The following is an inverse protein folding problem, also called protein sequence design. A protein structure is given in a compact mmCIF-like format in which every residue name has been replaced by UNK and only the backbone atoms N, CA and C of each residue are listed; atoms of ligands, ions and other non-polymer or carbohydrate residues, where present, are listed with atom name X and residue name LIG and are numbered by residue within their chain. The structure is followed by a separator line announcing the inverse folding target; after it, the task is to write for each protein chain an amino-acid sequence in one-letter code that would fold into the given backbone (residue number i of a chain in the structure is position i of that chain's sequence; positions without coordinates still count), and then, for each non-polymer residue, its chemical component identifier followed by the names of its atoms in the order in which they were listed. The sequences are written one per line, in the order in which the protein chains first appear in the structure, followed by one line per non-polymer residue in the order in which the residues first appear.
data_IF_221449580907
#
_entry.id   IF_221449580907
#
_cell.length_a   1.000
_cell.length_b   1.000
_cell.length_c   1.000
_cell.angle_alpha   90.00
_cell.angle_beta   90.00
_cell.angle_gamma   90.00
#
_symmetry.space_group_name_H-M   'P 1'
#
loop_
_entity.id
_entity.type
_entity.pdbx_description
1 polymer ?
#
# COMPACT_ATOMS: atom_id res chain seq x y z
N UNK A 1 64.68 15.37 -33.91
CA UNK A 1 63.20 14.63 -34.09
C UNK A 1 63.06 13.72 -33.15
N UNK A 2 62.21 14.23 -31.77
CA UNK A 2 62.18 13.99 -30.40
C UNK A 2 61.45 12.21 -31.02
N UNK A 3 61.96 11.31 -30.13
CA UNK A 3 61.69 9.93 -30.17
C UNK A 3 59.84 9.72 -29.82
N UNK A 4 58.98 9.28 -30.70
CA UNK A 4 57.77 8.55 -30.44
C UNK A 4 57.40 8.78 -29.42
N UNK A 5 58.15 8.23 -28.07
CA UNK A 5 58.18 7.35 -27.12
C UNK A 5 57.91 9.08 -26.12
N UNK A 6 58.73 9.85 -26.71
CA UNK A 6 59.34 11.15 -25.55
C UNK A 6 57.68 12.05 -26.08
N UNK A 7 57.00 11.93 -27.32
CA UNK A 7 56.12 12.66 -27.89
C UNK A 7 54.98 12.24 -26.75
N UNK A 8 54.55 10.67 -26.69
CA UNK A 8 53.35 10.21 -25.83
C UNK A 8 53.77 10.52 -24.30
N UNK A 9 54.70 10.58 -23.88
CA UNK A 9 54.86 10.86 -22.51
C UNK A 9 54.57 12.44 -22.51
N UNK A 10 55.30 13.88 -22.96
CA UNK A 10 54.89 14.53 -22.94
C UNK A 10 53.64 14.51 -23.47
N UNK A 11 53.04 13.97 -23.89
CA UNK A 11 51.50 14.31 -24.15
C UNK A 11 50.71 13.77 -22.95
N UNK A 12 50.89 12.72 -22.23
CA UNK A 12 50.46 12.27 -21.09
C UNK A 12 50.85 12.88 -20.05
N UNK A 13 51.78 14.10 -19.68
CA UNK A 13 52.23 14.81 -18.73
C UNK A 13 51.66 15.45 -19.12
N UNK A 14 51.28 17.02 -20.11
CA UNK A 14 50.31 17.91 -20.58
C UNK A 14 49.06 17.42 -20.40
N UNK A 15 48.36 16.29 -20.46
CA UNK A 15 47.40 15.61 -20.21
C UNK A 15 46.73 15.70 -18.82
N UNK A 16 47.69 15.25 -18.01
CA UNK A 16 47.92 14.86 -16.68
C UNK A 16 48.17 16.57 -16.12
N UNK A 17 48.71 17.37 -16.33
CA UNK A 17 48.89 18.80 -15.63
C UNK A 17 47.59 19.86 -16.03
N UNK A 18 47.11 19.49 -17.32
CA UNK A 18 45.66 20.01 -18.17
C UNK A 18 44.52 19.38 -17.02
N UNK A 19 44.51 18.38 -16.31
CA UNK A 19 43.35 17.86 -15.48
C UNK A 19 43.32 18.72 -13.78
N UNK A 20 44.89 18.60 -13.92
CA UNK A 20 44.43 19.68 -12.17
C UNK A 20 44.80 21.13 -12.70
N UNK A 21 44.20 21.73 -13.31
CA UNK A 21 44.07 23.21 -13.19
C UNK A 21 42.66 23.67 -13.63
N UNK A 22 41.82 22.48 -13.15
CA UNK A 22 40.18 23.74 -12.83
C UNK A 22 39.64 23.32 -11.23
N UNK A 23 40.14 24.68 -11.19
CA UNK A 23 40.20 24.96 -9.74
C UNK A 23 38.37 25.76 -10.03
N UNK A 24 37.48 25.35 -9.10
CA UNK A 24 36.43 26.31 -9.29
C UNK A 24 36.66 27.13 -8.29
N UNK A 25 36.40 27.97 -9.37
CA UNK A 25 36.53 29.85 -8.65
C UNK A 25 35.18 29.96 -7.80
N UNK A 26 35.70 29.80 -6.53
CA UNK A 26 34.61 29.85 -5.47
C UNK A 26 34.21 31.36 -5.04
N UNK A 27 33.08 31.76 -5.12
CA UNK A 27 32.46 33.06 -4.76
C UNK A 27 32.13 33.07 -3.43
N UNK A 28 31.77 34.51 -3.14
CA UNK A 28 31.22 34.80 -2.15
C UNK A 28 30.51 35.50 -1.78
N UNK A 29 29.05 34.75 -1.51
CA UNK A 29 27.67 35.24 -1.05
C UNK A 29 27.55 35.64 0.12
N UNK A 30 27.05 36.96 0.95
CA UNK A 30 26.51 38.06 1.86
C UNK A 30 25.18 37.38 2.21
N UNK A 31 24.91 37.08 2.90
CA UNK A 31 23.40 36.89 3.01
C UNK A 31 22.85 37.71 4.32
N UNK A 32 21.90 38.44 4.14
CA UNK A 32 21.26 38.71 5.75
C UNK A 32 19.70 38.63 5.34
N UNK A 33 19.66 37.92 6.34
CA UNK A 33 18.13 37.65 6.99
C UNK A 33 17.28 39.24 7.35
N UNK A 34 15.97 38.53 6.97
CA UNK A 34 14.95 39.46 7.29
C UNK A 34 13.55 38.72 7.87
N UNK A 35 12.62 39.38 8.39
CA UNK A 35 11.45 38.82 8.83
C UNK A 35 10.35 39.28 7.80
N UNK A 36 10.04 38.72 6.96
CA UNK A 36 8.88 39.00 5.89
C UNK A 36 7.59 40.29 6.21
N UNK A 37 7.29 40.13 7.70
CA UNK A 37 6.74 40.68 8.84
C UNK A 37 7.03 41.72 9.23
N UNK A 38 7.59 42.90 8.55
CA UNK A 38 7.56 44.10 8.85
C UNK A 38 9.55 44.57 9.07
N UNK A 39 9.94 43.39 7.87
CA UNK A 39 11.50 43.71 7.51
C UNK A 39 12.69 43.94 8.54
N UNK A 40 12.12 43.25 9.25
CA UNK A 40 13.12 43.22 11.09
C UNK A 40 14.46 42.34 10.37
N UNK A 41 15.79 42.56 10.94
CA UNK A 41 16.67 41.67 10.72
C UNK A 41 16.37 40.60 11.81
N UNK A 42 17.11 39.34 11.48
CA UNK A 42 16.99 38.36 12.21
C UNK A 42 18.06 38.13 12.69
N UNK A 43 18.01 37.79 14.21
CA UNK A 43 19.79 37.77 14.98
C UNK A 43 19.21 36.70 16.29
N UNK A 44 20.52 36.11 16.55
CA UNK A 44 20.65 35.52 17.91
C UNK A 44 19.22 33.87 17.54
N UNK A 45 19.97 33.29 16.49
CA UNK A 45 19.07 32.32 16.11
C UNK A 45 20.30 31.06 15.54
N UNK A 46 19.85 30.13 15.72
CA UNK A 46 20.33 28.97 14.93
C UNK A 46 19.97 28.88 13.53
N UNK A 47 20.43 28.65 12.36
CA UNK A 47 20.40 28.42 11.35
C UNK A 47 20.99 27.20 10.74
N UNK A 48 20.00 26.42 10.09
CA UNK A 48 20.43 25.43 9.07
C UNK A 48 20.73 26.02 7.72
N UNK A 49 21.08 26.08 6.61
CA UNK A 49 21.28 26.78 5.45
C UNK A 49 21.45 25.27 4.40
N UNK A 50 20.41 24.50 4.36
CA UNK A 50 20.49 23.61 2.91
C UNK A 50 20.28 24.09 1.39
N UNK A 51 22.02 23.89 1.23
CA UNK A 51 22.29 24.10 -0.22
C UNK A 51 22.43 23.18 -1.43
N UNK A 52 21.12 23.19 -2.29
CA UNK A 52 21.05 22.30 -3.16
C UNK A 52 21.10 22.63 -4.52
N UNK A 53 22.31 22.08 -4.96
CA UNK A 53 22.88 22.77 -6.57
C UNK A 53 21.87 21.85 -7.70
N UNK A 54 21.32 22.71 -8.11
CA UNK A 54 20.11 22.18 -9.52
C UNK A 54 20.67 21.31 -10.40
N UNK A 55 21.77 21.56 -10.67
CA UNK A 55 22.12 20.38 -11.95
C UNK A 55 22.62 19.11 -11.17
N UNK A 56 23.43 18.78 -10.23
CA UNK A 56 23.72 17.87 -9.60
C UNK A 56 22.93 17.65 -8.88
N UNK A 57 21.91 18.13 -8.65
CA UNK A 57 20.79 17.68 -7.50
C UNK A 57 21.64 17.73 -5.72
N UNK A 58 23.27 18.20 -5.95
CA UNK A 58 23.67 17.34 -4.68
C UNK A 58 23.34 18.52 -3.58
N UNK A 59 23.37 17.87 -2.21
CA UNK A 59 23.00 18.75 -0.79
C UNK A 59 23.69 19.04 0.10
N UNK A 60 24.07 19.71 0.22
CA UNK A 60 24.85 20.38 1.81
C UNK A 60 24.08 21.27 2.83
N UNK A 61 24.43 20.53 3.77
CA UNK A 61 23.89 21.12 4.98
C UNK A 61 25.02 22.47 6.09
N UNK A 62 24.69 23.37 5.83
CA UNK A 62 25.68 24.11 6.88
C UNK A 62 24.61 24.95 8.27
N UNK A 63 25.08 24.11 9.34
CA UNK A 63 24.83 24.41 10.13
C UNK A 63 25.60 25.75 11.19
N UNK A 64 25.07 26.91 11.58
CA UNK A 64 25.79 28.37 12.31
C UNK A 64 25.01 28.90 13.15
N UNK A 65 25.32 29.12 14.35
CA UNK A 65 24.57 30.14 15.00
C UNK A 65 24.62 31.21 14.85
N UNK A 66 23.78 32.54 14.53
CA UNK A 66 23.88 33.63 13.77
C UNK A 66 23.25 34.80 15.03
N UNK A 67 24.68 35.56 15.07
CA UNK A 67 24.18 36.53 16.03
C UNK A 67 24.38 37.66 15.80
N UNK A 68 24.76 38.16 14.42
CA UNK A 68 24.47 39.27 13.73
C UNK A 68 24.76 38.72 12.09
N UNK A 69 23.99 39.54 11.35
CA UNK A 69 24.11 39.82 9.58
C UNK A 69 25.63 40.56 9.45
N UNK A 70 26.10 40.29 8.44
CA UNK A 70 25.48 38.99 6.97
C UNK A 70 26.19 37.73 7.44
N UNK A 71 25.40 36.36 6.58
CA UNK A 71 26.34 35.26 6.66
C UNK A 71 26.95 35.52 5.40
N UNK A 72 28.12 35.23 5.83
CA UNK A 72 28.85 34.67 4.18
C UNK A 72 28.83 33.53 4.07
N UNK A 73 28.84 32.85 2.97
CA UNK A 73 28.81 31.63 2.21
C UNK A 73 29.60 31.30 0.75
N UNK A 74 30.81 30.57 0.84
CA UNK A 74 31.36 30.57 -0.56
C UNK A 74 31.23 29.17 -1.11
N UNK A 75 31.11 29.32 -2.42
CA UNK A 75 30.00 28.34 -3.11
C UNK A 75 30.62 28.55 -4.88
N UNK A 76 30.72 27.58 -5.67
CA UNK A 76 31.30 27.77 -6.74
C UNK A 76 30.30 28.15 -7.12
N UNK A 77 30.82 28.76 -8.77
CA UNK A 77 29.68 28.79 -9.68
C UNK A 77 28.84 28.41 -9.96
N UNK A 78 27.53 29.09 -10.15
CA UNK A 78 26.32 27.67 -9.89
C UNK A 78 24.69 28.08 -9.96
N UNK A 79 23.78 27.88 -10.22
CA UNK A 79 22.71 27.49 -9.66
C UNK A 79 22.15 27.01 -8.53
N UNK A 80 21.84 27.48 -7.87
CA UNK A 80 21.45 26.80 -6.35
C UNK A 80 20.15 27.56 -5.52
N UNK A 81 19.01 26.09 -4.81
CA UNK A 81 18.13 26.54 -4.15
C UNK A 81 18.94 26.75 -3.18
N UNK A 82 18.31 27.68 -2.07
CA UNK A 82 18.56 27.84 -0.66
C UNK A 82 17.57 27.52 0.24
N UNK A 83 17.52 26.90 0.99
CA UNK A 83 16.59 26.37 2.25
C UNK A 83 17.16 27.09 3.64
N UNK A 84 16.38 28.00 4.31
CA UNK A 84 16.96 28.29 5.37
C UNK A 84 15.52 28.09 6.49
N UNK A 85 16.26 27.11 7.34
CA UNK A 85 15.63 26.35 8.45
C UNK A 85 15.70 27.31 9.78
N UNK A 86 15.34 28.25 10.64
CA UNK A 86 15.58 29.06 11.57
C UNK A 86 14.92 28.86 12.99
N UNK A 87 15.68 28.76 13.75
CA UNK A 87 15.31 28.74 15.03
C UNK A 87 15.48 29.16 16.34
N UNK A 88 15.04 30.19 17.04
CA UNK A 88 15.44 30.37 17.96
C UNK A 88 15.20 29.80 19.37
N UNK A 89 16.13 29.64 19.70
CA UNK A 89 16.15 28.47 21.17
C UNK A 89 15.60 28.83 22.09
N UNK A 90 15.22 29.78 22.32
CA UNK A 90 13.97 30.42 23.52
C UNK A 90 12.89 30.47 23.04
N UNK A 91 12.36 29.67 22.14
CA UNK A 91 11.00 29.29 21.70
C UNK A 91 10.55 27.91 21.95
N UNK A 92 9.64 27.30 22.17
CA UNK A 92 9.71 25.53 21.76
C UNK A 92 9.42 25.11 20.83
N UNK A 93 8.87 26.25 19.63
CA UNK A 93 8.85 25.55 18.38
C UNK A 93 9.79 25.98 17.45
N UNK A 94 9.52 25.41 15.66
CA UNK A 94 10.51 26.52 15.17
C UNK A 94 10.00 28.31 14.76
N UNK A 95 10.82 29.16 14.31
CA UNK A 95 10.13 30.33 14.42
C UNK A 95 10.45 30.86 12.76
N UNK A 96 11.00 30.58 11.62
CA UNK A 96 11.31 30.87 10.69
C UNK A 96 11.43 29.81 9.50
N UNK A 97 11.15 30.29 8.27
CA UNK A 97 11.38 29.27 7.02
C UNK A 97 11.30 30.02 5.81
N UNK A 98 12.64 29.78 5.23
CA UNK A 98 12.96 30.48 3.73
C UNK A 98 13.22 29.75 2.55
N UNK A 99 13.07 29.86 1.84
CA UNK A 99 13.47 29.26 0.18
C UNK A 99 13.72 30.48 -0.73
N UNK A 100 14.90 29.97 -1.52
CA UNK A 100 14.94 31.19 -2.20
C UNK A 100 16.34 30.83 -3.41
N UNK A 101 15.55 30.70 -4.75
CA UNK A 101 16.62 30.39 -5.72
C UNK A 101 17.96 31.62 -6.19
N UNK A 102 18.76 30.75 -5.88
CA UNK A 102 20.58 32.12 -6.63
C UNK A 102 21.19 31.49 -7.81
N UNK A 103 21.08 32.43 -8.97
CA UNK A 103 21.90 32.38 -9.48
C UNK A 103 23.38 32.88 -9.55
N UNK A 104 24.31 32.03 -9.18
CA UNK A 104 25.68 32.72 -8.56
C UNK A 104 26.68 32.70 -9.79
N UNK A 105 26.85 33.91 -10.27
CA UNK A 105 27.85 34.20 -11.39
C UNK A 105 29.22 34.73 -10.81
N UNK A 106 28.74 35.44 -9.78
CA UNK A 106 29.77 36.79 -9.11
C UNK A 106 29.29 36.93 -7.81
N UNK A 107 30.36 37.12 -6.68
CA UNK A 107 30.00 37.53 -5.66
C UNK A 107 28.94 38.78 -5.30
N UNK A 108 28.14 38.53 -4.56
CA UNK A 108 26.74 39.05 -4.62
C UNK A 108 26.52 39.45 -2.70
N UNK A 109 25.98 40.60 -2.60
CA UNK A 109 25.08 40.78 -1.06
C UNK A 109 23.38 40.72 -1.78
N UNK A 110 23.15 39.40 -0.47
CA UNK A 110 21.36 38.96 -0.79
C UNK A 110 20.34 39.21 0.50
N UNK A 111 19.44 39.42 0.36
CA UNK A 111 18.59 39.80 1.93
C UNK A 111 18.03 38.26 1.48
N UNK A 112 17.46 37.96 2.29
CA UNK A 112 16.80 36.80 2.33
C UNK A 112 15.42 36.57 3.34
N UNK A 113 13.81 36.47 2.55
CA UNK A 113 12.89 36.87 3.53
C UNK A 113 12.49 35.97 3.86
N UNK A 114 12.74 35.87 5.15
CA UNK A 114 11.89 34.49 5.87
C UNK A 114 10.84 35.00 6.25
N UNK A 115 9.80 33.62 6.24
CA UNK A 115 8.41 33.94 7.08
C UNK A 115 8.03 33.40 8.07
N UNK A 116 7.28 33.83 8.99
CA UNK A 116 7.14 33.19 9.89
C UNK A 116 6.60 31.69 10.19
N UNK A 117 7.04 30.60 10.98
CA UNK A 117 6.65 29.68 11.07
C UNK A 117 6.05 29.21 12.12
N UNK A 118 5.86 27.99 13.04
CA UNK A 118 5.39 27.35 13.90
C UNK A 118 5.56 25.66 13.81
N UNK A 119 5.06 24.84 14.77
CA UNK A 119 5.76 22.97 14.76
C UNK A 119 4.44 22.80 15.35
N UNK A 120 3.86 21.36 14.32
CA UNK A 120 3.20 20.78 14.76
C UNK A 120 3.64 19.53 15.18
N UNK A 121 3.48 18.35 16.54
CA UNK A 121 3.59 17.34 16.84
C UNK A 121 2.39 16.30 16.54
N UNK A 122 2.41 15.36 16.44
CA UNK A 122 1.08 14.33 16.26
C UNK A 122 1.30 13.43 16.61
N UNK A 123 0.02 12.47 16.91
CA UNK A 123 0.22 10.95 17.05
C UNK A 123 -1.20 10.45 16.49
N UNK A 124 -0.95 9.01 15.93
CA UNK A 124 -2.33 8.95 15.12
C UNK A 124 -3.15 7.51 16.04
N UNK A 125 -3.84 7.26 16.52
CA UNK A 125 -4.47 6.32 17.00
C UNK A 125 -5.80 5.64 16.46
N UNK A 126 -5.48 4.37 16.58
CA UNK A 126 -6.93 3.43 15.89
C UNK A 126 -7.90 3.33 16.64
N UNK A 127 -9.25 2.94 16.88
CA UNK A 127 -10.55 3.03 17.47
C UNK A 127 -9.99 2.10 18.81
N UNK A 128 -9.21 1.53 18.90
CA UNK A 128 -8.80 0.81 20.02
C UNK A 128 -7.89 1.34 21.06
N UNK A 129 -7.00 2.61 20.38
CA UNK A 129 -6.21 3.32 20.84
C UNK A 129 -4.51 3.13 20.96
N UNK A 130 -4.75 2.18 20.05
CA UNK A 130 -3.24 1.80 19.69
C UNK A 130 -2.33 2.88 18.68
N UNK A 131 -1.62 3.02 18.73
CA UNK A 131 -0.46 3.35 17.90
C UNK A 131 -0.42 3.22 16.33
N UNK A 132 -0.80 4.08 15.37
CA UNK A 132 -0.88 3.56 13.95
C UNK A 132 0.78 3.90 13.18
N UNK A 133 1.76 3.14 13.07
CA UNK A 133 2.65 3.27 12.91
C UNK A 133 2.16 3.89 11.02
N UNK A 134 3.16 4.30 10.15
CA UNK A 134 2.83 3.93 8.55
C UNK A 134 1.59 4.39 8.30
N UNK A 135 0.90 5.17 8.82
CA UNK A 135 -0.47 5.79 8.23
C UNK A 135 0.07 6.70 7.63
N UNK A 136 -0.83 6.86 6.89
CA UNK A 136 -0.77 7.36 5.28
C UNK A 136 -0.94 9.07 5.81
N UNK A 137 -0.68 10.10 5.46
CA UNK A 137 -0.67 11.36 5.74
C UNK A 137 -0.73 12.28 4.71
N UNK A 138 -1.94 13.48 4.70
CA UNK A 138 -2.49 14.24 3.94
C UNK A 138 -2.25 15.45 4.63
N UNK A 139 -1.53 16.45 4.46
CA UNK A 139 -1.32 18.28 5.35
C UNK A 139 -1.96 19.16 4.05
N UNK A 140 -3.07 19.86 5.07
CA UNK A 140 -3.59 20.76 3.80
C UNK A 140 -3.71 22.25 4.36
N UNK A 141 -2.26 23.29 4.38
CA UNK A 141 -2.30 24.59 5.50
C UNK A 141 -2.81 25.47 4.83
N UNK A 142 -3.84 26.62 5.57
CA UNK A 142 -3.82 27.83 4.46
C UNK A 142 -2.71 28.63 4.07
N UNK A 143 -1.18 28.28 3.91
CA UNK A 143 -0.54 29.04 3.14
C UNK A 143 0.80 27.47 3.09
N UNK A 144 1.31 27.87 1.97
CA UNK A 144 2.61 27.10 1.67
C UNK A 144 3.92 28.15 1.40
N UNK A 145 4.84 27.71 1.82
CA UNK A 145 5.95 28.27 1.50
C UNK A 145 7.64 27.58 0.81
N UNK A 146 6.87 26.47 0.50
CA UNK A 146 8.09 25.44 -0.15
C UNK A 146 8.27 24.29 0.84
N UNK A 147 7.91 24.45 1.76
CA UNK A 147 8.22 23.31 3.32
C UNK A 147 7.84 22.28 2.65
N UNK A 148 8.39 21.02 2.85
CA UNK A 148 7.85 19.30 2.83
C UNK A 148 7.54 18.90 4.12
N UNK A 149 6.52 18.52 3.84
CA UNK A 149 5.79 17.57 5.20
C UNK A 149 5.94 16.22 4.77
N UNK A 150 5.85 15.15 6.22
CA UNK A 150 5.71 14.02 6.23
C UNK A 150 4.26 13.14 5.58
N UNK A 151 4.64 12.14 4.67
CA UNK A 151 3.73 11.77 3.92
C UNK A 151 2.99 10.50 4.56
N UNK A 152 3.85 10.32 5.26
CA UNK A 152 3.71 8.97 6.63
C UNK A 152 4.18 8.88 8.47
N UNK A 153 3.06 8.44 9.33
CA UNK A 153 3.72 8.34 10.60
C UNK A 153 4.73 7.65 10.77
N UNK A 154 5.84 8.04 11.93
CA UNK A 154 6.84 6.94 11.87
C UNK A 154 6.49 5.48 12.56
N UNK A 155 7.49 4.75 12.76
CA UNK A 155 7.23 3.22 13.68
C UNK A 155 6.42 3.59 14.83
N UNK A 156 6.81 4.33 15.74
CA UNK A 156 6.15 4.91 16.62
C UNK A 156 4.58 5.19 16.88
N UNK A 157 3.78 5.48 15.36
CA UNK A 157 2.88 6.51 14.96
C UNK A 157 3.14 7.94 15.43
N UNK A 158 3.74 8.53 15.04
CA UNK A 158 4.15 9.63 15.23
C UNK A 158 4.36 10.94 14.45
N UNK A 159 3.97 11.74 14.19
CA UNK A 159 4.53 12.75 12.79
C UNK A 159 4.75 14.27 13.37
N UNK A 160 5.72 14.86 12.53
CA UNK A 160 6.33 16.61 13.04
C UNK A 160 6.22 17.11 11.85
N UNK A 161 5.68 18.31 11.65
CA UNK A 161 5.65 19.21 10.49
C UNK A 161 6.25 20.28 11.60
N UNK A 162 7.63 20.27 11.10
CA UNK A 162 8.71 21.32 12.00
C UNK A 162 8.66 22.70 11.70
N UNK A 163 8.05 23.09 10.42
CA UNK A 163 8.39 24.21 10.01
C UNK A 163 7.13 25.03 9.34
N UNK A 164 5.72 24.25 9.88
CA UNK A 164 4.25 24.46 9.41
C UNK A 164 3.77 26.48 9.29
N UNK A 165 3.46 26.56 8.22
CA UNK A 165 3.27 28.00 7.94
C UNK A 165 1.73 28.48 8.91
N UNK A 166 2.16 29.89 9.40
CA UNK A 166 0.73 30.33 10.43
C UNK A 166 -0.40 30.33 9.54
N UNK A 167 -1.58 29.76 10.53
CA UNK A 167 -2.45 29.87 10.21
C UNK A 167 -3.51 28.53 10.34
N UNK A 168 -4.45 27.98 9.96
CA UNK A 168 -4.73 26.79 9.79
C UNK A 168 -4.32 25.67 9.07
N UNK A 169 -4.26 24.85 9.74
CA UNK A 169 -3.46 23.45 8.95
C UNK A 169 -4.70 22.04 9.33
N UNK A 170 -4.87 21.62 8.29
CA UNK A 170 -6.07 20.11 8.41
C UNK A 170 -4.32 19.14 8.19
N UNK A 171 -4.72 18.15 9.13
CA UNK A 171 -4.36 17.15 8.85
C UNK A 171 -4.69 15.86 9.24
N UNK A 172 -5.02 15.05 7.93
CA UNK A 172 -5.38 13.69 7.67
C UNK A 172 -4.74 12.53 7.62
N UNK A 173 -5.36 11.75 8.72
CA UNK A 173 -4.40 10.25 8.41
C UNK A 173 -5.03 9.41 7.99
N UNK A 174 -4.76 8.39 7.38
CA UNK A 174 -5.61 7.31 6.73
C UNK A 174 -4.85 6.08 6.94
N UNK A 175 -4.70 4.73 7.44
CA UNK A 175 -4.52 3.72 7.60
C UNK A 175 -5.75 2.54 7.24
N UNK A 176 -5.50 1.70 6.52
CA UNK A 176 -6.18 0.50 6.13
C UNK A 176 -7.65 1.22 5.17
N UNK A 177 -8.56 1.30 6.17
CA UNK A 177 -9.47 1.96 5.11
C UNK A 177 -10.53 2.57 6.36
N UNK A 178 -9.95 3.38 7.22
CA UNK A 178 -9.88 3.66 8.53
C UNK A 178 -9.16 5.29 8.42
N UNK A 179 -10.23 6.64 8.50
CA UNK A 179 -9.52 7.63 8.06
C UNK A 179 -9.79 8.93 9.39
N UNK A 180 -8.71 9.83 9.74
CA UNK A 180 -9.17 10.66 10.94
C UNK A 180 -8.61 11.61 10.46
N UNK A 181 -9.02 13.02 11.00
CA UNK A 181 -8.35 14.36 10.76
C UNK A 181 -8.53 15.22 12.06
N UNK A 182 -7.20 15.74 12.25
CA UNK A 182 -6.99 16.59 13.01
C UNK A 182 -6.96 18.54 12.26
N UNK A 183 -7.48 19.27 12.82
CA UNK A 183 -7.49 20.76 12.63
C UNK A 183 -5.93 21.68 13.92
N UNK A 184 -5.70 22.06 13.40
CA UNK A 184 -4.50 23.10 14.46
C UNK A 184 -4.36 24.39 14.05
N UNK A 185 -4.31 25.24 14.25
CA UNK A 185 -3.64 26.63 14.22
C UNK A 185 -2.68 26.84 14.71
N UNK A 186 -1.65 26.64 13.90
CA UNK A 186 0.00 27.51 13.90
C UNK A 186 -0.28 28.82 14.50
N UNK A 187 1.34 29.04 15.31
CA UNK A 187 1.52 30.36 15.67
C UNK A 187 2.74 29.93 15.63
N UNK A 188 3.70 30.87 15.65
CA UNK A 188 5.24 31.79 15.45
C UNK A 188 5.91 30.88 16.51
N UNK A 189 6.93 30.27 16.57
CA UNK A 189 7.72 29.86 17.61
C UNK A 189 6.99 29.15 18.46
N UNK A 190 5.70 28.46 18.39
CA UNK A 190 5.19 27.04 19.41
C UNK A 190 5.20 26.13 18.96
N UNK A 191 5.07 24.87 19.52
CA UNK A 191 4.94 23.49 19.12
C UNK A 191 3.90 23.28 19.78
N UNK A 192 2.73 23.01 18.92
CA UNK A 192 1.29 22.22 19.04
C UNK A 192 1.73 20.91 18.95
N UNK A 193 0.32 20.26 20.14
CA UNK A 193 0.07 18.80 19.66
C UNK A 193 -1.33 18.26 19.12
N UNK A 194 -1.21 17.46 18.44
CA UNK A 194 -2.13 17.28 17.73
C UNK A 194 -2.49 15.26 17.82
N UNK A 195 -3.52 15.13 18.71
CA UNK A 195 -4.17 13.51 18.23
C UNK A 195 -5.07 13.40 17.23
N UNK A 196 -4.94 12.43 16.06
CA UNK A 196 -5.67 11.81 15.51
C UNK A 196 -6.39 10.54 15.37
N UNK A 197 -7.72 10.22 15.80
CA UNK A 197 -8.47 9.29 15.59
C UNK A 197 -8.88 8.89 14.67
N UNK A 198 -8.13 7.51 14.05
CA UNK A 198 -8.90 6.91 12.81
C UNK A 198 -9.82 6.50 13.48
N UNK A 199 -11.31 6.90 13.12
CA UNK A 199 -13.06 6.49 13.78
C UNK A 199 -13.67 6.47 12.88
N UNK A 200 -13.64 6.67 10.95
CA UNK A 200 -14.20 7.04 10.11
C UNK A 200 -14.17 6.04 9.14
N UNK A 201 -15.35 5.67 8.47
CA UNK A 201 -14.23 4.55 7.39
C UNK A 201 -14.10 5.15 5.85
N UNK A 202 -13.19 4.79 5.55
CA UNK A 202 -13.86 5.28 3.88
C UNK A 202 -14.23 4.53 2.67
N UNK A 203 -15.82 5.06 2.37
CA UNK A 203 -16.03 4.10 1.52
C UNK A 203 -15.47 4.87 0.18
N UNK A 204 -15.01 3.87 -0.49
CA UNK A 204 -14.83 3.85 -2.06
C UNK A 204 -15.82 2.46 -2.74
N UNK A 205 -16.93 3.75 -3.38
CA UNK A 205 -17.50 3.14 -4.08
C UNK A 205 -16.79 2.25 -6.03
N UNK A 206 -15.74 2.02 -5.68
CA UNK A 206 -15.18 0.80 -6.28
C UNK A 206 -16.30 -0.12 -6.37
N UNK A 207 -17.11 -0.54 -7.03
CA UNK A 207 -18.32 -1.35 -7.03
C UNK A 207 -18.14 -1.87 -8.72
N UNK A 208 -18.18 -3.44 -8.89
CA UNK A 208 -17.83 -3.69 -9.88
C UNK A 208 -19.23 -3.35 -10.94
N UNK A 209 -19.98 -2.92 -11.58
CA UNK A 209 -20.31 -2.50 -12.35
C UNK A 209 -20.62 -3.24 -14.10
N UNK A 210 -19.05 -3.45 -14.03
CA UNK A 210 -18.82 -4.54 -15.07
C UNK A 210 -19.52 -6.02 -14.93
N UNK A 211 -19.56 -6.53 -14.01
CA UNK A 211 -20.36 -7.59 -13.15
C UNK A 211 -21.10 -7.20 -13.71
N UNK A 212 -22.02 -6.66 -13.10
CA UNK A 212 -23.53 -6.53 -12.75
C UNK A 212 -23.76 -6.65 -14.82
N UNK A 213 -23.09 -5.72 -15.17
CA UNK A 213 -23.58 -5.37 -16.71
C UNK A 213 -23.29 -7.07 -17.31
N UNK A 214 -22.22 -7.36 -17.30
CA UNK A 214 -22.37 -8.95 -17.93
C UNK A 214 -22.75 -9.98 -17.66
N UNK A 215 -23.52 -10.17 -15.89
CA UNK A 215 -24.62 -10.76 -15.69
C UNK A 215 -25.86 -10.65 -16.29
N UNK A 216 -26.39 -9.42 -16.64
CA UNK A 216 -27.80 -9.02 -17.36
C UNK A 216 -27.74 -9.40 -18.82
N UNK A 217 -26.09 -9.42 -19.40
CA UNK A 217 -26.00 -9.90 -20.84
C UNK A 217 -26.42 -11.46 -20.62
N UNK A 218 -25.60 -11.78 -20.03
CA UNK A 218 -25.52 -13.46 -19.92
C UNK A 218 -26.79 -14.16 -19.92
N UNK A 219 -27.81 -13.70 -19.17
CA UNK A 219 -29.50 -13.70 -18.79
C UNK A 219 -30.20 -13.82 -20.14
N UNK A 220 -30.04 -12.32 -20.57
CA UNK A 220 -30.67 -11.90 -22.33
C UNK A 220 -30.09 -12.75 -23.28
N UNK A 221 -28.73 -13.31 -23.58
CA UNK A 221 -28.49 -14.51 -24.22
C UNK A 221 -28.71 -16.19 -23.87
N UNK A 222 -28.88 -16.51 -22.58
CA UNK A 222 -29.79 -17.53 -22.43
C UNK A 222 -30.74 -17.45 -22.43
N UNK A 223 -32.07 -16.55 -22.19
CA UNK A 223 -33.20 -16.06 -22.43
C UNK A 223 -33.48 -16.64 -24.02
N UNK A 224 -32.46 -15.33 -24.76
CA UNK A 224 -32.47 -15.69 -26.46
C UNK A 224 -32.31 -17.29 -26.85
N UNK A 225 -31.81 -18.06 -26.81
CA UNK A 225 -31.24 -19.18 -27.14
C UNK A 225 -32.47 -20.14 -26.43
N UNK A 226 -33.15 -20.33 -25.07
CA UNK A 226 -33.83 -20.67 -24.99
C UNK A 226 -35.41 -20.54 -25.72
N UNK A 227 -35.58 -19.44 -26.04
CA UNK A 227 -36.77 -18.93 -26.79
C UNK A 227 -36.74 -19.35 -28.32
N UNK A 228 -35.31 -19.70 -29.10
CA UNK A 228 -34.86 -19.71 -30.33
C UNK A 228 -34.90 -21.36 -30.21
N UNK A 229 -34.48 -22.12 -29.18
CA UNK A 229 -34.58 -23.98 -29.29
C UNK A 229 -36.10 -24.24 -29.24
N UNK A 230 -36.96 -23.57 -28.18
CA UNK A 230 -38.14 -23.86 -28.37
C UNK A 230 -39.20 -23.82 -29.68
N UNK A 231 -38.58 -22.94 -30.41
CA UNK A 231 -39.42 -22.41 -31.24
C UNK A 231 -38.92 -23.39 -32.65
N UNK A 232 -37.55 -24.26 -32.14
CA UNK A 232 -36.95 -25.04 -33.03
C UNK A 232 -37.76 -26.55 -32.79
N UNK A 233 -38.37 -26.69 -32.00
CA UNK A 233 -38.68 -27.95 -31.24
C UNK A 233 -40.03 -28.14 -31.64
N UNK A 234 -40.68 -27.32 -31.92
CA UNK A 234 -42.32 -27.33 -32.76
C UNK A 234 -42.33 -27.92 -34.30
N UNK A 235 -41.22 -28.19 -34.69
CA UNK A 235 -41.48 -28.82 -35.73
C UNK A 235 -41.09 -30.24 -36.61
N UNK A 236 -41.12 -30.84 -35.56
CA UNK A 236 -40.79 -32.42 -35.85
C UNK A 236 -42.38 -33.42 -36.21
N UNK A 237 -42.11 -34.06 -37.09
CA UNK A 237 -43.25 -34.69 -38.09
C UNK A 237 -43.61 -36.06 -37.03
N UNK A 238 -45.02 -36.11 -37.16
CA UNK A 238 -45.44 -37.87 -36.04
C UNK A 238 -45.19 -38.59 -36.85
N UNK A 239 -44.10 -39.19 -36.55
CA UNK A 239 -43.92 -40.59 -36.80
C UNK A 239 -45.02 -41.69 -36.03
N UNK A 240 -45.47 -42.50 -37.67
CA UNK A 240 -46.56 -43.17 -37.35
C UNK A 240 -46.14 -44.95 -36.84
N UNK A 241 -47.39 -45.37 -36.11
CA UNK A 241 -47.15 -47.02 -35.20
C UNK A 241 -47.00 -48.26 -36.24
N UNK A 242 -46.92 -48.98 -35.57
CA UNK A 242 -46.98 -50.68 -35.54
C UNK A 242 -45.89 -51.26 -35.56
N UNK A 243 -45.33 -52.79 -35.48
CA UNK A 243 -45.39 -52.99 -34.40
C UNK A 243 -44.58 -54.33 -33.32
N UNK A 244 -44.37 -54.52 -32.75
CA UNK A 244 -44.36 -56.25 -31.55
C UNK A 244 -42.62 -56.41 -31.60
N UNK A 245 -42.03 -56.04 -30.66
CA UNK A 245 -41.27 -57.56 -30.34
C UNK A 245 -41.79 -57.04 -28.32
N UNK A 246 -41.84 -57.73 -27.91
CA UNK A 246 -42.55 -58.14 -26.43
C UNK A 246 -41.06 -57.97 -25.73
N UNK A 247 -40.49 -57.23 -24.70
CA UNK A 247 -40.29 -58.32 -23.15
C UNK A 247 -40.45 -56.57 -21.85
N UNK A 248 -41.21 -57.01 -21.08
CA UNK A 248 -41.50 -56.20 -20.14
C UNK A 248 -40.75 -56.90 -19.03
N UNK A 249 -39.96 -56.21 -18.29
CA UNK A 249 -39.14 -56.71 -16.85
C UNK A 249 -38.18 -55.71 -16.38
N UNK A 250 -38.46 -55.12 -15.41
CA UNK A 250 -37.44 -55.25 -14.52
C UNK A 250 -36.00 -53.95 -15.06
N UNK A 251 -35.38 -52.88 -14.33
CA UNK A 251 -35.66 -52.68 -12.85
C UNK A 251 -35.01 -51.49 -12.72
N UNK A 252 -35.16 -50.37 -11.52
CA UNK A 252 -34.33 -49.64 -11.34
C UNK A 252 -33.47 -49.90 -10.49
N UNK A 253 -32.61 -49.39 -11.10
CA UNK A 253 -30.80 -49.57 -10.17
C UNK A 253 -30.44 -48.74 -9.79
N UNK A 254 -31.10 -48.86 -8.97
CA UNK A 254 -30.18 -48.16 -7.23
C UNK A 254 -28.85 -48.41 -7.18
N UNK A 255 -27.83 -47.55 -7.38
CA UNK A 255 -26.63 -48.73 -7.43
C UNK A 255 -26.51 -48.45 -5.41
N UNK A 256 -27.49 -49.12 -4.86
CA UNK A 256 -26.15 -49.38 -3.70
C UNK A 256 -24.81 -50.02 -3.79
N UNK A 257 -23.86 -49.19 -4.30
CA UNK A 257 -22.57 -49.91 -4.17
C UNK A 257 -22.75 -50.40 -3.04
N UNK A 258 -22.57 -51.64 -3.06
CA UNK A 258 -21.86 -52.22 -1.94
C UNK A 258 -20.63 -52.48 -1.15
N UNK A 259 -20.79 -51.35 -0.16
CA UNK A 259 -19.79 -51.17 0.70
C UNK A 259 -19.11 -51.98 0.93
N UNK A 260 -17.55 -52.00 0.53
CA UNK A 260 -16.71 -53.29 0.74
C UNK A 260 -16.46 -53.26 2.18
N UNK A 261 -16.48 -55.04 2.18
CA UNK A 261 -16.52 -55.36 3.87
C UNK A 261 -15.28 -54.48 4.62
N UNK A 262 -14.16 -54.20 3.65
CA UNK A 262 -12.97 -53.33 4.07
C UNK A 262 -13.72 -51.73 4.37
N UNK A 263 -14.03 -51.00 3.81
CA UNK A 263 -14.60 -49.65 3.67
C UNK A 263 -16.00 -49.74 5.51
N UNK A 264 -16.78 -51.14 5.42
CA UNK A 264 -17.48 -51.25 6.63
C UNK A 264 -16.82 -51.00 8.06
N UNK A 265 -15.58 -52.04 7.74
CA UNK A 265 -14.73 -52.04 8.64
C UNK A 265 -14.02 -50.58 9.52
N UNK A 266 -13.84 -49.98 8.60
CA UNK A 266 -13.09 -49.00 8.41
C UNK A 266 -14.30 -47.69 9.52
N UNK A 267 -15.41 -47.75 8.57
CA UNK A 267 -16.31 -46.75 9.37
C UNK A 267 -16.57 -46.75 10.72
N UNK A 268 -16.47 -48.38 11.33
CA UNK A 268 -16.63 -49.36 12.20
C UNK A 268 -15.80 -48.15 13.60
N UNK A 269 -14.51 -48.03 13.26
CA UNK A 269 -13.44 -47.22 13.95
C UNK A 269 -13.34 -45.63 13.45
N UNK A 270 -14.65 -45.12 12.84
CA UNK A 270 -14.61 -43.73 12.95
C UNK A 270 -15.36 -42.99 14.37
N UNK A 271 -15.64 -42.14 14.33
CA UNK A 271 -16.46 -41.51 15.89
C UNK A 271 -17.53 -41.03 15.14
N UNK A 272 -18.99 -40.63 15.50
CA UNK A 272 -20.23 -40.32 15.39
C UNK A 272 -19.84 -39.19 14.46
N UNK A 273 -19.15 -38.31 14.46
CA UNK A 273 -19.26 -37.07 13.64
C UNK A 273 -18.28 -37.13 12.28
N UNK A 274 -17.15 -38.05 12.37
CA UNK A 274 -16.24 -38.50 10.78
C UNK A 274 -17.29 -39.16 10.32
N UNK A 275 -18.27 -40.36 10.69
CA UNK A 275 -18.53 -41.59 10.32
C UNK A 275 -20.04 -40.58 9.59
N UNK A 276 -20.36 -39.06 10.42
CA UNK A 276 -21.78 -38.62 9.73
C UNK A 276 -20.95 -38.08 8.08
N UNK A 277 -19.76 -37.10 8.18
CA UNK A 277 -18.61 -37.21 7.36
C UNK A 277 -18.40 -37.70 6.05
N UNK A 278 -18.66 -39.00 6.19
CA UNK A 278 -17.75 -39.84 5.40
C UNK A 278 -19.46 -40.54 4.41
N UNK A 279 -20.42 -40.99 5.63
CA UNK A 279 -21.97 -40.83 5.01
C UNK A 279 -22.52 -40.36 3.97
N UNK A 280 -22.42 -38.82 4.46
CA UNK A 280 -22.63 -37.94 3.76
C UNK A 280 -22.01 -38.04 2.09
N UNK A 281 -20.62 -38.12 2.37
CA UNK A 281 -19.62 -38.26 0.74
C UNK A 281 -20.02 -39.52 0.07
N UNK A 282 -20.45 -40.53 0.59
CA UNK A 282 -21.05 -41.89 -0.03
C UNK A 282 -22.38 -41.42 -0.99
N UNK A 283 -23.20 -41.21 -0.42
CA UNK A 283 -24.38 -40.97 -0.67
C UNK A 283 -24.43 -39.35 -1.96
N UNK A 284 -23.26 -38.66 -1.95
CA UNK A 284 -23.02 -37.69 -3.12
C UNK A 284 -21.75 -38.00 -3.90
N UNK A 285 -22.03 -39.16 -4.33
CA UNK A 285 -20.84 -39.20 -5.45
C UNK A 285 -19.49 -38.99 -5.08
N UNK A 286 -19.22 -39.45 -3.51
CA UNK A 286 -17.70 -39.66 -3.31
C UNK A 286 -17.23 -38.36 -3.33
N UNK A 287 -17.69 -36.80 -3.66
CA UNK A 287 -17.09 -35.68 -3.70
C UNK A 287 -17.93 -34.41 -3.59
N UNK A 288 -17.57 -33.66 -2.49
CA UNK A 288 -18.78 -32.39 -2.18
C UNK A 288 -18.04 -31.08 -1.93
N UNK A 289 -17.91 -29.81 -1.16
CA UNK A 289 -17.73 -28.98 -0.89
C UNK A 289 -17.75 -28.83 0.64
N UNK A 290 -16.91 -27.97 1.64
CA UNK A 290 -16.82 -27.64 2.50
C UNK A 290 -18.35 -27.49 3.04
N UNK A 291 -18.44 -26.19 1.96
CA UNK A 291 -19.80 -25.50 2.52
C UNK A 291 -20.63 -26.43 1.98
N UNK A 292 -20.86 -26.85 1.21
CA UNK A 292 -22.51 -28.16 1.30
C UNK A 292 -22.28 -29.22 2.41
N UNK A 293 -21.04 -29.50 3.03
CA UNK A 293 -21.38 -30.58 3.93
C UNK A 293 -21.59 -29.92 5.28
N UNK A 294 -21.20 -28.57 5.12
CA UNK A 294 -21.17 -27.87 6.57
C UNK A 294 -22.86 -27.54 6.89
N UNK A 295 -23.84 -27.12 5.68
CA UNK A 295 -25.10 -26.47 5.56
C UNK A 295 -26.48 -28.17 6.24
N UNK A 296 -25.47 -28.98 5.47
CA UNK A 296 -26.63 -30.51 5.56
C UNK A 296 -26.18 -31.11 6.42
N UNK A 297 -24.73 -31.61 6.83
CA UNK A 297 -24.58 -31.86 7.98
C UNK A 297 -24.77 -31.26 9.15
N UNK A 298 -25.09 -29.98 9.72
CA UNK A 298 -25.25 -29.01 10.35
C UNK A 298 -24.37 -29.16 11.77
N UNK A 299 -22.86 -29.40 11.18
CA UNK A 299 -21.90 -29.64 11.60
C UNK A 299 -21.32 -28.14 11.87
N UNK A 300 -20.50 -27.45 13.08
CA UNK A 300 -20.22 -26.08 13.03
C UNK A 300 -18.58 -26.29 12.39
N UNK A 301 -18.49 -25.09 11.45
CA UNK A 301 -17.41 -24.66 10.88
C UNK A 301 -16.02 -25.37 11.48
N UNK A 302 -15.64 -24.68 12.60
CA UNK A 302 -14.82 -24.92 13.42
C UNK A 302 -14.68 -26.52 13.57
N UNK A 303 -15.39 -27.19 14.28
CA UNK A 303 -15.55 -28.61 14.11
C UNK A 303 -14.98 -29.40 12.97
N UNK A 304 -15.71 -29.16 12.07
CA UNK A 304 -15.51 -29.37 10.75
C UNK A 304 -14.42 -29.61 9.90
N UNK A 305 -13.64 -28.66 10.21
CA UNK A 305 -12.28 -28.13 10.13
C UNK A 305 -11.39 -29.30 10.99
N UNK A 306 -11.73 -29.27 12.46
CA UNK A 306 -11.01 -30.69 12.67
C UNK A 306 -11.40 -31.99 12.39
N UNK A 307 -12.51 -32.01 11.97
CA UNK A 307 -13.26 -33.22 10.88
C UNK A 307 -12.55 -33.75 10.08
N UNK A 308 -12.16 -32.76 9.49
CA UNK A 308 -11.72 -33.17 8.03
C UNK A 308 -9.87 -33.26 8.13
N UNK A 309 -9.31 -32.22 9.11
CA UNK A 309 -7.98 -33.00 9.07
C UNK A 309 -7.84 -34.31 10.02
N UNK A 310 -8.89 -35.33 10.42
CA UNK A 310 -8.77 -36.08 11.29
C UNK A 310 -8.86 -37.80 9.99
N UNK A 311 -9.87 -37.22 9.75
CA UNK A 311 -9.88 -37.85 8.28
C UNK A 311 -9.08 -37.95 7.23
N UNK A 312 -8.50 -36.69 7.29
CA UNK A 312 -7.04 -36.41 6.15
C UNK A 312 -6.18 -37.43 6.47
N UNK A 313 -5.59 -37.20 8.00
CA UNK A 313 -4.70 -37.73 8.39
C UNK A 313 -4.66 -39.62 8.42
N UNK A 314 -5.88 -40.21 8.61
CA UNK A 314 -6.51 -41.52 8.42
C UNK A 314 -6.30 -42.17 6.96
N UNK A 315 -6.33 -41.02 5.64
CA UNK A 315 -6.28 -41.08 4.49
C UNK A 315 -7.37 -41.22 3.65
N UNK A 316 -8.83 -41.26 4.75
CA UNK A 316 -10.04 -41.30 3.91
C UNK A 316 -10.84 -40.40 3.08
N UNK A 317 -10.14 -38.88 3.43
CA UNK A 317 -10.92 -37.95 2.37
C UNK A 317 -9.00 -37.31 1.86
N UNK A 318 -9.49 -36.68 0.51
CA UNK A 318 -8.69 -35.49 0.44
C UNK A 318 -8.79 -34.27 -0.20
N UNK A 319 -8.80 -33.51 -0.04
CA UNK A 319 -9.19 -31.84 0.22
C UNK A 319 -8.25 -31.17 -1.07
N UNK A 320 -8.80 -30.31 -1.48
CA UNK A 320 -8.41 -29.70 -3.10
C UNK A 320 -8.56 -28.08 -2.88
N UNK A 321 -7.77 -27.36 -2.68
CA UNK A 321 -7.92 -26.21 -2.20
C UNK A 321 -8.05 -25.50 -3.44
N UNK A 322 -9.40 -24.85 -4.07
CA UNK A 322 -10.31 -24.14 -5.42
C UNK A 322 -9.61 -22.44 -4.77
N UNK A 323 -9.32 -21.29 -4.71
CA UNK A 323 -9.17 -20.21 -4.30
C UNK A 323 -9.73 -20.30 -2.88
N UNK A 324 -11.09 -19.71 -3.02
CA UNK A 324 -11.87 -19.68 -1.23
C UNK A 324 -12.80 -20.56 -1.18
N UNK A 325 -12.43 -21.70 -2.13
CA UNK A 325 -13.43 -23.09 -1.78
C UNK A 325 -12.69 -24.00 -1.39
N UNK A 326 -12.71 -25.23 -0.68
CA UNK A 326 -12.13 -26.16 -0.09
C UNK A 326 -13.21 -27.15 -0.72
N UNK A 327 -12.92 -28.34 -1.73
CA UNK A 327 -13.27 -29.41 -2.35
C UNK A 327 -13.24 -30.42 -1.40
N UNK A 328 -14.02 -31.69 -1.47
CA UNK A 328 -13.29 -32.90 -0.82
C UNK A 328 -13.65 -34.19 -0.84
N UNK A 329 -12.93 -34.66 -1.30
CA UNK A 329 -12.87 -36.52 -1.94
C UNK A 329 -13.12 -37.75 -1.25
N UNK A 330 -14.06 -38.68 -1.09
CA UNK A 330 -13.26 -40.12 -0.72
C UNK A 330 -11.67 -40.07 -1.49
N UNK A 331 -10.79 -40.65 -0.95
CA UNK A 331 -9.67 -41.66 -1.58
C UNK A 331 -10.05 -42.78 -2.11
N UNK A 332 -8.95 -43.07 -3.34
CA UNK A 332 -9.25 -44.13 -3.51
C UNK A 332 -9.27 -45.76 -2.86
N UNK A 333 -7.75 -45.51 -1.93
CA UNK A 333 -7.46 -45.86 -0.94
C UNK A 333 -8.41 -46.80 -0.12
N UNK A 334 -9.49 -45.65 0.20
CA UNK A 334 -11.15 -46.19 1.01
C UNK A 334 -12.08 -46.62 0.44
N UNK A 335 -12.17 -46.52 -1.07
CA UNK A 335 -13.06 -47.03 -2.23
C UNK A 335 -12.45 -48.19 -2.54
N UNK A 336 -11.23 -48.89 -2.28
CA UNK A 336 -10.79 -50.31 -2.21
C UNK A 336 -10.38 -50.18 -4.30
N UNK A 337 -9.90 -49.08 -4.62
CA UNK A 337 -10.02 -48.86 -6.08
C UNK A 337 -8.48 -48.57 -6.47
N UNK A 338 -7.47 -49.75 -5.60
CA UNK A 338 -6.12 -49.48 -6.16
C UNK A 338 -5.53 -50.80 -6.25
N UNK A 339 -7.01 -51.81 -6.58
CA UNK A 339 -6.08 -53.37 -7.19
C UNK A 339 -6.73 -53.16 -8.56
#
# INVERSE_FOLDING_TARGET
MLSLKKQIWLLMLVTLAMSMLVQAEEQTIKLTLKQAEGNKEIKDVLVNIIVVEKESKEERVISSFIRSNPITLRLEQGNYLLKFQIDDLKTPGKDYYAEQEIALDKSLDQEIIAFSVGSVKGVVYDTLNNLVSEALLKVECSKEYGEKFPEETDRVGSFSLAYAPLGECVITATANRAVGSGKVTVEKGVSHTLEIRLNRAVISEGGNGWIIFWSIVIIVLLGGAGWFGWKYWQKRPKIVHMPLSQEKKQEEQQSEEKISKRTQDILNTLNEKEKKVVMFLLNHQHTSTQAKIRYESGIPKTTLVRIFISLQNKKIISIETMGKLKKIKLTNWFLDKEN
#
